data_IF_555399454963
#
_entry.id   IF_555399454963
#
_cell.length_a   1.000
_cell.length_b   1.000
_cell.length_c   1.000
_cell.angle_alpha   90.00
_cell.angle_beta   90.00
_cell.angle_gamma   90.00
#
_symmetry.space_group_name_H-M   'P 1'
#
loop_
_entity.id
_entity.type
_entity.pdbx_description
1 polymer ?
#
# COMPACT_ATOMS: atom_id res chain seq x y z
N UNK A 1 5.18 5.66 -16.54
CA UNK A 1 5.13 5.02 -16.38
C UNK A 1 4.89 4.75 -14.49
N UNK A 2 4.35 4.24 -14.27
CA UNK A 2 4.74 3.62 -12.25
C UNK A 2 5.78 2.53 -12.65
N UNK A 3 6.65 2.13 -13.12
CA UNK A 3 7.16 1.45 -13.09
C UNK A 3 8.87 2.07 -13.15
N UNK A 4 8.96 2.92 -12.39
CA UNK A 4 10.05 3.86 -12.43
C UNK A 4 10.81 3.92 -10.55
N UNK A 5 11.71 3.32 -10.83
CA UNK A 5 12.16 2.90 -9.57
C UNK A 5 11.84 3.77 -8.16
N UNK A 6 11.50 3.57 -6.73
CA UNK A 6 11.66 5.19 -6.01
C UNK A 6 12.53 5.69 -6.05
N UNK A 7 13.58 5.07 -5.83
CA UNK A 7 15.35 5.63 -5.30
C UNK A 7 15.70 6.46 -6.59
N UNK A 8 15.52 6.16 -7.70
CA UNK A 8 15.86 6.81 -9.25
C UNK A 8 14.95 8.10 -9.20
N UNK A 9 13.52 8.12 -9.36
CA UNK A 9 12.60 9.36 -8.94
C UNK A 9 13.11 10.29 -7.75
N UNK A 10 13.42 9.67 -6.91
CA UNK A 10 13.19 10.60 -5.46
C UNK A 10 15.06 11.52 -6.05
N UNK A 11 15.92 10.90 -6.08
CA UNK A 11 17.01 11.20 -6.65
C UNK A 11 16.90 12.55 -7.73
N UNK A 12 16.33 12.04 -8.45
CA UNK A 12 16.22 12.60 -10.19
C UNK A 12 15.40 14.39 -9.67
N UNK A 13 14.72 14.13 -8.31
CA UNK A 13 14.09 15.21 -8.14
C UNK A 13 14.68 15.70 -6.96
N UNK A 14 16.17 15.69 -6.62
CA UNK A 14 16.50 15.85 -5.43
C UNK A 14 16.03 16.08 -3.97
N UNK A 15 14.87 14.69 -4.24
CA UNK A 15 14.58 14.97 -2.74
C UNK A 15 15.49 13.93 -1.82
N UNK A 16 16.01 13.03 -2.34
CA UNK A 16 17.14 12.76 -1.61
C UNK A 16 18.94 12.61 -2.31
N UNK A 17 19.70 12.24 -1.36
CA UNK A 17 20.63 12.73 -1.94
C UNK A 17 22.16 11.47 -2.01
N UNK A 18 21.21 10.24 -2.03
CA UNK A 18 22.10 8.59 -2.23
C UNK A 18 21.13 7.89 -2.87
N UNK A 19 21.55 6.19 -3.52
CA UNK A 19 20.99 5.73 -3.69
C UNK A 19 20.25 5.20 -2.22
N UNK A 20 19.95 5.21 -1.24
CA UNK A 20 19.62 4.65 -0.11
C UNK A 20 17.99 4.58 0.28
N UNK A 21 17.40 4.01 0.44
CA UNK A 21 16.07 3.86 1.12
C UNK A 21 15.59 4.24 2.29
N UNK A 22 16.44 4.44 3.28
CA UNK A 22 16.69 5.15 4.64
C UNK A 22 16.46 6.45 4.80
N UNK A 23 16.46 7.15 3.41
CA UNK A 23 16.20 8.25 3.07
C UNK A 23 14.73 8.66 2.49
N UNK A 24 13.94 7.77 1.76
CA UNK A 24 12.52 7.85 2.03
C UNK A 24 11.94 7.78 3.42
N UNK A 25 11.43 8.92 3.53
CA UNK A 25 10.34 9.36 4.69
C UNK A 25 9.04 9.14 3.87
N UNK A 26 8.23 8.63 5.16
CA UNK A 26 6.63 8.00 4.88
C UNK A 26 6.33 8.82 5.81
N UNK A 27 4.74 9.04 5.88
CA UNK A 27 3.50 9.52 6.37
C UNK A 27 2.76 8.12 6.27
N UNK A 28 2.72 7.49 7.55
CA UNK A 28 1.92 6.33 7.55
C UNK A 28 0.31 6.54 7.97
N UNK A 29 -0.62 5.46 7.70
CA UNK A 29 -1.93 5.22 7.98
C UNK A 29 -2.77 6.82 7.94
N UNK A 30 -2.37 7.05 6.91
CA UNK A 30 -3.18 8.64 6.35
C UNK A 30 -4.58 8.28 5.97
N UNK A 31 -5.41 7.72 7.21
CA UNK A 31 -6.68 7.42 6.86
C UNK A 31 -7.51 8.09 6.83
N UNK A 32 -7.59 9.17 7.71
CA UNK A 32 -8.81 10.48 7.79
C UNK A 32 -8.11 11.96 7.40
N UNK A 33 -9.40 12.47 6.64
CA UNK A 33 -9.25 14.10 5.93
C UNK A 33 -8.12 14.85 6.53
N UNK A 34 -8.06 14.33 7.83
CA UNK A 34 -6.69 15.70 9.49
C UNK A 34 -5.45 14.82 9.02
N UNK A 35 -5.43 13.78 8.69
CA UNK A 35 -3.94 12.96 8.13
C UNK A 35 -3.86 12.80 6.87
N UNK A 36 -4.57 13.17 5.89
CA UNK A 36 -4.10 13.59 4.87
C UNK A 36 -3.63 15.06 4.49
N UNK A 37 -4.32 15.97 5.70
CA UNK A 37 -3.87 17.36 5.38
C UNK A 37 -2.80 17.65 6.60
N UNK A 38 -2.22 16.63 7.05
CA UNK A 38 -0.90 16.59 7.55
C UNK A 38 0.58 15.92 7.02
N UNK A 39 -0.32 15.02 6.30
CA UNK A 39 1.01 14.09 5.38
C UNK A 39 1.45 15.04 4.09
N UNK A 40 0.31 15.95 3.70
CA UNK A 40 0.56 16.98 2.48
C UNK A 40 1.58 18.25 3.05
N UNK A 41 1.43 18.38 4.46
CA UNK A 41 2.37 19.45 4.77
C UNK A 41 3.46 19.07 5.48
N UNK A 42 3.89 17.81 5.95
CA UNK A 42 4.66 16.89 6.20
C UNK A 42 6.23 16.99 5.31
N UNK A 43 7.13 16.98 5.57
CA UNK A 43 8.29 16.21 4.99
C UNK A 43 8.29 14.77 4.17
N UNK A 44 7.15 14.06 4.34
CA UNK A 44 7.23 12.90 3.90
C UNK A 44 7.53 12.86 2.21
N UNK A 45 8.20 11.98 1.56
CA UNK A 45 8.02 11.75 0.21
C UNK A 45 7.09 10.47 -0.27
N UNK A 46 6.24 9.71 0.86
CA UNK A 46 5.33 8.53 -0.14
C UNK A 46 4.37 8.85 1.50
N UNK A 47 2.95 8.74 1.02
CA UNK A 47 2.35 8.56 1.69
C UNK A 47 1.55 7.33 1.71
N UNK A 48 1.37 6.78 2.77
CA UNK A 48 0.79 5.24 2.73
C UNK A 48 -0.56 5.53 3.45
N UNK A 49 -1.50 4.83 2.67
CA UNK A 49 -2.95 4.53 3.59
C UNK A 49 -3.41 3.19 3.40
N UNK A 50 -4.37 2.83 4.00
CA UNK A 50 -5.25 1.72 4.36
C UNK A 50 -6.29 1.66 3.77
N UNK A 51 -6.76 0.90 2.40
CA UNK A 51 -8.04 0.39 1.78
C UNK A 51 -8.70 -0.67 2.08
N UNK A 52 -9.93 -0.20 2.66
CA UNK A 52 -11.36 -1.03 3.14
C UNK A 52 -12.49 -1.11 1.80
N UNK A 53 -13.40 -2.00 1.63
CA UNK A 53 -14.76 -2.06 1.42
C UNK A 53 -15.52 -2.06 2.16
N UNK A 54 -16.52 -1.09 2.91
CA UNK A 54 -17.52 -1.06 4.18
C UNK A 54 -18.29 -3.09 3.84
N UNK A 55 -18.15 -3.30 4.74
CA UNK A 55 -19.47 -4.19 4.78
C UNK A 55 -20.44 -4.34 5.56
N UNK A 56 -20.94 -2.77 5.96
CA UNK A 56 -22.56 -2.54 6.39
C UNK A 56 -23.76 -2.31 5.52
N UNK A 57 -23.38 -2.42 4.09
CA UNK A 57 -24.71 -1.82 3.00
C UNK A 57 -24.56 -0.57 3.44
N UNK A 58 -24.11 0.32 3.73
CA UNK A 58 -23.98 2.13 3.93
C UNK A 58 -23.56 2.61 3.08
N UNK A 59 -24.59 3.57 2.32
CA UNK A 59 -25.06 4.22 0.85
C UNK A 59 -23.15 4.90 1.26
N UNK A 60 -22.30 4.26 -0.44
CA UNK A 60 -21.94 4.24 -1.54
C UNK A 60 -20.83 3.36 -2.43
N UNK A 61 -21.37 2.29 -1.45
CA UNK A 61 -20.51 1.02 -2.55
C UNK A 61 -18.82 1.43 -3.05
N UNK A 62 -17.98 2.37 -2.56
CA UNK A 62 -16.85 2.59 -2.48
C UNK A 62 -15.88 2.36 -1.26
N UNK A 63 -14.72 2.31 -1.91
CA UNK A 63 -13.28 1.72 -1.09
C UNK A 63 -13.46 3.33 -0.13
N UNK A 64 -13.15 2.85 1.03
CA UNK A 64 -13.18 4.37 1.88
C UNK A 64 -11.34 3.52 2.25
N UNK A 65 -11.18 4.77 3.49
CA UNK A 65 -9.47 4.61 3.55
C UNK A 65 -9.32 4.55 5.38
N UNK A 66 -9.10 3.24 5.49
CA UNK A 66 -9.64 2.77 7.38
C UNK A 66 -8.86 1.72 7.31
N UNK A 67 -8.17 1.59 8.69
CA UNK A 67 -7.42 0.14 9.44
C UNK A 67 -8.13 -0.66 10.11
N UNK A 68 -8.65 -1.87 10.03
CA UNK A 68 -9.42 -3.08 10.90
C UNK A 68 -8.52 -2.90 12.62
N UNK A 69 -9.34 -2.88 13.77
CA UNK A 69 -10.87 -2.56 13.92
C UNK A 69 -11.58 -1.50 12.72
N UNK A 70 -11.49 -0.24 13.06
CA UNK A 70 -12.23 0.41 12.11
C UNK A 70 -12.62 0.17 10.52
N UNK A 71 -14.07 0.68 9.82
CA UNK A 71 -14.85 0.10 9.21
C UNK A 71 -15.17 1.09 8.85
N UNK A 72 -15.32 2.56 8.98
CA UNK A 72 -15.95 3.47 8.75
C UNK A 72 -14.72 4.72 8.53
N UNK A 73 -14.53 5.61 7.97
CA UNK A 73 -13.99 6.51 7.49
C UNK A 73 -14.19 8.06 7.42
N UNK A 74 -14.01 8.52 7.59
CA UNK A 74 -14.71 10.47 6.85
C UNK A 74 -13.93 10.54 5.46
N UNK A 75 -13.28 9.64 4.74
CA UNK A 75 -12.85 10.21 3.74
C UNK A 75 -13.15 8.71 3.09
N UNK A 76 -13.20 9.05 1.70
CA UNK A 76 -13.51 8.08 0.40
C UNK A 76 -12.31 8.30 0.13
N UNK A 77 -11.45 6.62 -0.70
CA UNK A 77 -10.78 6.47 -1.56
C UNK A 77 -10.28 7.49 -2.62
N UNK A 78 -12.02 7.81 -3.30
CA UNK A 78 -11.61 9.22 -4.39
C UNK A 78 -11.67 10.52 -3.64
N UNK A 79 -12.02 10.69 -2.40
CA UNK A 79 -11.66 12.14 -2.10
C UNK A 79 -10.10 12.13 -1.88
N UNK A 80 -9.50 11.12 -0.82
CA UNK A 80 -8.27 10.63 -0.66
C UNK A 80 -7.43 11.32 -1.97
N UNK A 81 -7.86 10.23 -2.46
CA UNK A 81 -6.76 10.64 -4.57
C UNK A 81 -7.56 12.19 -4.69
N UNK A 82 -7.90 12.56 -4.52
CA UNK A 82 -8.38 14.02 -5.34
C UNK A 82 -7.41 14.78 -4.52
N UNK A 83 -7.23 14.74 -2.88
CA UNK A 83 -6.59 15.74 -2.57
C UNK A 83 -4.55 15.28 -2.54
N UNK A 84 -4.12 13.86 -2.56
CA UNK A 84 -2.67 13.83 -2.80
C UNK A 84 -2.39 13.95 -3.97
N UNK A 85 -3.24 14.12 -5.40
CA UNK A 85 -3.12 14.30 -6.55
C UNK A 85 -2.26 15.98 -7.04
N UNK A 86 -2.70 16.60 -5.72
CA UNK A 86 -2.70 18.14 -5.63
C UNK A 86 -1.19 18.21 -5.17
N UNK A 87 -0.58 17.09 -4.52
CA UNK A 87 1.17 17.48 -3.71
C UNK A 87 2.04 16.72 -5.25
N UNK A 88 3.06 16.71 -4.66
CA UNK A 88 3.87 15.76 -5.37
C UNK A 88 4.78 14.70 -4.97
N UNK A 89 3.75 14.61 -4.07
CA UNK A 89 4.20 13.02 -2.70
C UNK A 89 3.82 11.70 -3.74
N UNK A 90 4.42 11.00 -3.16
CA UNK A 90 4.11 9.90 -3.87
C UNK A 90 3.22 8.87 -2.95
N UNK A 91 2.45 7.95 -3.20
CA UNK A 91 1.58 6.96 -3.01
C UNK A 91 1.53 5.69 -2.76
N UNK A 92 1.19 4.98 -1.52
CA UNK A 92 1.33 3.18 -1.18
C UNK A 92 -0.57 3.56 -0.73
N UNK A 93 -1.28 2.25 -1.78
CA UNK A 93 -2.37 1.83 -1.28
C UNK A 93 -2.09 0.21 -0.77
N UNK A 94 -2.98 0.24 1.06
CA UNK A 94 -2.48 -0.77 2.08
C UNK A 94 -4.31 -1.65 1.74
N UNK A 95 -4.43 -2.27 0.83
CA UNK A 95 -5.60 -3.03 0.71
C UNK A 95 -5.95 -4.47 1.98
N UNK A 96 -6.70 -3.97 2.84
CA UNK A 96 -7.22 -5.08 3.94
C UNK A 96 -8.12 -6.01 3.48
N UNK A 97 -8.52 -5.93 2.28
CA UNK A 97 -9.48 -6.48 1.93
C UNK A 97 -9.47 -6.89 0.01
N UNK A 98 -10.05 -7.86 -0.52
CA UNK A 98 -10.10 -8.29 -1.65
C UNK A 98 -11.27 -6.80 -2.51
N UNK A 99 -12.29 -7.26 -1.79
CA UNK A 99 -13.27 -6.48 -2.09
C UNK A 99 -13.20 -5.25 -2.98
N UNK A 100 -12.21 -4.36 -2.26
CA UNK A 100 -11.78 -3.02 -2.30
C UNK A 100 -10.91 -2.57 -3.56
N UNK A 101 -10.54 -3.87 -4.47
CA UNK A 101 -9.46 -4.03 -4.75
C UNK A 101 -9.84 -3.38 -6.32
N UNK A 102 -10.56 -4.14 -6.77
CA UNK A 102 -11.12 -3.56 -8.37
C UNK A 102 -11.68 -2.62 -8.08
N UNK A 103 -12.70 -2.15 -7.29
CA UNK A 103 -13.12 -0.82 -7.24
C UNK A 103 -12.01 0.39 -7.27
N UNK A 104 -11.24 -0.05 -6.31
CA UNK A 104 -10.11 1.06 -5.92
C UNK A 104 -9.32 1.55 -7.30
N UNK A 105 -9.30 0.03 -8.14
CA UNK A 105 -7.90 0.17 -9.52
C UNK A 105 -9.43 0.72 -10.48
N UNK A 106 -10.55 1.33 -10.67
CA UNK A 106 -11.14 1.78 -11.60
C UNK A 106 -10.95 3.23 -11.53
N UNK A 107 -10.86 3.83 -9.81
CA UNK A 107 -10.72 5.56 -9.24
C UNK A 107 -9.00 5.77 -9.28
N UNK A 108 -8.27 5.01 -9.45
CA UNK A 108 -6.67 5.05 -9.57
C UNK A 108 -7.26 5.16 -11.20
N UNK A 109 -7.18 4.35 -11.89
CA UNK A 109 -6.98 4.83 -13.62
C UNK A 109 -7.52 5.88 -14.09
N UNK A 110 -8.76 6.43 -13.54
CA UNK A 110 -9.53 7.98 -13.55
C UNK A 110 -8.29 8.96 -13.32
N UNK A 111 -7.45 9.02 -12.21
CA UNK A 111 -6.41 9.84 -11.58
C UNK A 111 -5.05 9.56 -12.26
N UNK A 112 -4.82 8.71 -12.68
CA UNK A 112 -3.66 8.03 -13.40
C UNK A 112 -2.74 8.81 -14.28
N UNK A 113 -3.21 10.02 -15.11
CA UNK A 113 -2.68 11.11 -15.67
C UNK A 113 -1.84 11.73 -14.73
N UNK A 114 -2.95 12.42 -13.74
CA UNK A 114 -2.47 13.35 -12.50
C UNK A 114 -0.89 12.39 -11.70
N UNK A 115 -1.26 11.39 -11.62
CA UNK A 115 -0.32 10.60 -10.49
C UNK A 115 1.05 9.90 -11.76
N UNK A 116 2.21 11.24 -12.23
CA UNK A 116 3.15 10.99 -12.74
C UNK A 116 4.45 10.91 -11.46
N UNK A 117 4.22 10.24 -10.44
CA UNK A 117 5.07 9.91 -9.44
C UNK A 117 4.61 8.70 -9.01
N UNK A 118 5.71 8.06 -7.80
CA UNK A 118 5.89 6.69 -7.51
C UNK A 118 4.65 5.78 -7.00
N UNK A 119 3.84 4.96 -7.44
CA UNK A 119 2.18 4.41 -6.32
C UNK A 119 2.62 3.09 -6.18
N UNK A 120 2.91 2.71 -5.21
CA UNK A 120 2.55 1.31 -4.63
C UNK A 120 1.30 0.51 -4.26
N UNK A 121 1.19 -0.64 -4.73
CA UNK A 121 0.04 -1.34 -4.41
C UNK A 121 0.36 -2.58 -3.44
N UNK A 122 -0.27 -2.27 -2.08
CA UNK A 122 0.14 -3.58 -1.24
C UNK A 122 -0.58 -4.14 -0.69
N UNK A 123 -0.73 -5.55 0.07
CA UNK A 123 -1.43 -6.07 0.45
C UNK A 123 -0.57 -7.41 1.46
N UNK A 124 -0.93 -7.59 2.90
CA UNK A 124 -0.65 -8.67 3.19
C UNK A 124 -1.14 -10.08 2.64
N UNK A 125 -0.84 -10.60 1.64
CA UNK A 125 -0.88 -11.95 1.29
C UNK A 125 -0.33 -13.32 1.56
N UNK A 126 0.13 -13.15 2.80
CA UNK A 126 0.87 -14.14 3.89
C UNK A 126 0.42 -14.31 5.30
N UNK A 127 0.38 -15.30 5.55
CA UNK A 127 0.85 -15.20 7.25
C UNK A 127 2.19 -15.28 7.44
N UNK A 128 1.95 -14.13 8.38
CA UNK A 128 3.88 -13.79 8.96
C UNK A 128 3.37 -14.35 10.57
N UNK A 129 4.86 -14.05 10.85
CA UNK A 129 5.00 -14.31 12.72
C UNK A 129 3.57 -13.77 13.68
N UNK A 130 3.27 -14.62 14.16
CA UNK A 130 2.57 -14.16 15.32
C UNK A 130 1.23 -13.43 14.55
N UNK A 131 1.23 -13.49 13.29
CA UNK A 131 -0.08 -12.81 12.58
C UNK A 131 -1.58 -13.71 12.70
N UNK A 132 -2.05 -13.31 13.10
CA UNK A 132 -3.26 -13.43 13.69
C UNK A 132 -5.06 -12.87 12.58
N UNK A 133 -4.47 -11.73 11.34
CA UNK A 133 -4.93 -10.77 10.55
C UNK A 133 -5.76 -12.20 9.33
N UNK A 134 -6.69 -11.89 8.98
CA UNK A 134 -6.98 -12.67 7.65
C UNK A 134 -6.25 -12.16 6.30
N UNK A 135 -5.42 -12.71 5.46
CA UNK A 135 -4.69 -12.10 4.43
C UNK A 135 -5.16 -12.22 3.29
N UNK A 136 -5.19 -11.22 2.15
CA UNK A 136 -5.83 -10.94 0.98
C UNK A 136 -5.14 -12.13 0.35
N UNK A 137 -6.03 -12.90 -0.44
CA UNK A 137 -6.53 -13.54 -1.38
C UNK A 137 -5.14 -13.74 -2.34
N UNK A 138 -3.59 -14.18 -2.84
CA UNK A 138 -2.68 -13.27 -3.36
C UNK A 138 -3.33 -13.51 -4.83
N UNK A 139 -3.66 -14.54 -5.63
CA UNK A 139 -3.73 -14.43 -6.97
C UNK A 139 -4.42 -13.68 -7.32
N UNK A 140 -6.28 -13.61 -6.81
CA UNK A 140 -6.80 -12.73 -7.38
C UNK A 140 -6.46 -11.15 -7.39
N UNK A 141 -5.83 -10.89 -6.03
CA UNK A 141 -5.24 -9.74 -6.25
C UNK A 141 -4.32 -8.87 -6.60
N UNK A 142 -3.15 -10.01 -7.28
CA UNK A 142 -2.20 -9.40 -8.20
C UNK A 142 -3.19 -9.75 -9.78
N UNK A 143 -3.94 -10.59 -9.79
CA UNK A 143 -4.36 -10.82 -11.49
C UNK A 143 -5.02 -9.35 -11.58
N UNK A 144 -6.17 -8.96 -11.11
CA UNK A 144 -6.62 -7.58 -10.84
C UNK A 144 -6.01 -6.75 -10.94
N UNK A 145 -4.77 -6.28 -9.89
CA UNK A 145 -4.19 -4.96 -10.15
C UNK A 145 -3.52 -5.20 -11.74
N UNK A 146 -2.40 -6.01 -11.88
CA UNK A 146 -2.00 -6.07 -13.10
C UNK A 146 -2.73 -6.10 -14.49
N UNK A 147 -4.10 -6.35 -14.46
CA UNK A 147 -5.35 -6.13 -15.63
C UNK A 147 -5.38 -4.61 -15.78
N UNK A 148 -5.20 -3.39 -14.63
CA UNK A 148 -4.99 -2.47 -15.05
C UNK A 148 -3.96 -1.65 -14.81
N UNK A 149 -2.92 -2.07 -14.23
CA UNK A 149 -1.54 -1.48 -14.18
C UNK A 149 -0.28 -2.54 -14.10
N UNK A 150 0.13 -2.75 -15.31
CA UNK A 150 0.78 -4.11 -15.29
C UNK A 150 2.52 -3.69 -15.25
N UNK A 151 2.77 -2.87 -14.97
CA UNK A 151 3.33 -1.81 -14.60
C UNK A 151 3.79 -1.63 -13.63
N UNK A 152 2.84 -1.55 -12.06
CA UNK A 152 2.93 -0.94 -10.83
C UNK A 152 4.24 -1.41 -9.81
N UNK A 153 4.51 -0.92 -8.77
CA UNK A 153 5.34 -1.78 -8.20
C UNK A 153 3.93 -2.33 -6.90
N UNK A 154 4.57 -3.36 -6.59
CA UNK A 154 3.87 -4.44 -5.34
C UNK A 154 4.53 -3.89 -4.38
N UNK A 155 3.99 -3.48 -3.40
CA UNK A 155 4.62 -4.41 -1.84
C UNK A 155 3.77 -5.19 -0.89
N UNK A 156 4.32 -6.26 -1.14
CA UNK A 156 3.67 -7.63 -0.73
C UNK A 156 4.09 -8.24 0.15
N UNK A 157 3.33 -8.34 1.11
CA UNK A 157 3.85 -8.34 3.09
C UNK A 157 2.95 -9.48 3.52
N UNK A 158 2.93 -9.58 4.66
CA UNK A 158 2.80 -10.51 5.45
C UNK A 158 1.83 -10.09 6.60
N UNK A 159 1.00 -10.96 7.29
CA UNK A 159 0.14 -10.52 8.19
C UNK A 159 1.32 -10.68 9.27
N UNK A 160 1.18 -9.33 10.25
CA UNK A 160 2.21 -9.73 11.35
C UNK A 160 1.43 -9.48 13.00
N UNK A 161 1.86 -10.53 13.89
CA UNK A 161 1.84 -9.78 14.99
C UNK A 161 2.72 -9.34 15.74
N UNK A 162 2.98 -8.54 16.57
CA UNK A 162 3.66 -8.15 17.89
C UNK A 162 3.05 -8.18 19.52
N UNK A 163 3.82 -8.59 20.53
CA UNK A 163 2.82 -8.17 21.78
C UNK A 163 4.21 -8.16 22.52
N UNK A 164 3.95 -7.31 23.63
CA UNK A 164 5.22 -6.84 25.23
C UNK A 164 5.55 -8.20 25.79
N UNK A 165 4.30 -8.99 26.13
CA UNK A 165 4.83 -10.21 26.89
C UNK A 165 4.82 -11.33 26.12
N UNK A 166 5.49 -11.81 25.27
CA UNK A 166 5.60 -12.81 24.44
C UNK A 166 7.07 -12.88 23.41
N UNK A 167 7.38 -13.80 23.01
CA UNK A 167 8.23 -13.87 22.45
C UNK A 167 7.78 -13.64 20.66
N UNK A 168 8.52 -12.39 20.05
CA UNK A 168 7.93 -11.96 19.11
C UNK A 168 8.75 -12.58 18.10
N UNK A 169 8.09 -14.22 17.48
CA UNK A 169 9.17 -14.54 16.24
C UNK A 169 9.50 -13.76 15.02
N UNK A 170 10.73 -14.20 14.69
CA UNK A 170 10.80 -13.84 13.05
C UNK A 170 10.57 -14.77 11.77
N UNK A 171 10.38 -14.22 10.98
CA UNK A 171 10.41 -14.68 9.70
C UNK A 171 10.73 -15.95 9.91
N UNK A 172 9.99 -17.07 9.44
CA UNK A 172 10.58 -18.15 8.79
C UNK A 172 11.42 -18.54 7.62
N UNK A 173 12.00 -19.65 6.90
CA UNK A 173 12.28 -19.37 5.83
C UNK A 173 10.82 -20.03 4.55
N UNK A 174 10.42 -20.86 5.57
CA UNK A 174 9.12 -21.61 4.73
C UNK A 174 8.30 -20.27 4.33
N UNK A 175 8.20 -18.98 5.11
CA UNK A 175 7.34 -17.46 5.11
C UNK A 175 8.37 -17.06 4.21
N UNK A 176 9.13 -17.22 3.76
CA UNK A 176 10.38 -16.52 2.38
C UNK A 176 10.22 -17.13 1.30
N UNK A 177 10.01 -18.66 1.64
CA UNK A 177 9.95 -19.05 0.23
C UNK A 177 8.88 -19.31 -0.50
N UNK A 178 7.83 -19.41 0.32
CA UNK A 178 6.49 -18.84 -0.07
C UNK A 178 6.10 -17.57 -0.78
N UNK A 179 6.71 -16.70 0.20
CA UNK A 179 6.42 -14.98 -0.95
C UNK A 179 7.55 -15.36 -2.31
N UNK A 180 9.00 -15.72 -2.67
CA UNK A 180 9.43 -16.19 -3.15
C UNK A 180 8.69 -16.96 -4.65
N UNK A 181 7.94 -17.54 -3.72
CA UNK A 181 7.28 -18.78 -4.79
C UNK A 181 5.87 -17.43 -5.54
N UNK A 182 5.37 -16.65 -5.19
CA UNK A 182 4.70 -15.83 -5.33
C UNK A 182 5.22 -15.06 -6.11
N UNK A 183 5.94 -13.93 -5.88
CA UNK A 183 6.96 -12.93 -6.80
C UNK A 183 7.83 -13.39 -7.98
N UNK A 184 8.10 -14.65 -8.01
CA UNK A 184 9.31 -15.14 -9.51
C UNK A 184 8.27 -15.09 -10.17
N UNK A 185 6.68 -15.09 -10.50
CA UNK A 185 5.81 -15.04 -11.63
C UNK A 185 5.82 -13.64 -12.25
N UNK A 186 6.50 -12.85 -11.29
CA UNK A 186 5.91 -11.48 -11.35
C UNK A 186 6.81 -10.15 -12.18
N UNK A 187 6.32 -9.86 -13.44
CA UNK A 187 7.31 -9.08 -14.40
C UNK A 187 7.61 -7.18 -13.58
N UNK A 188 6.45 -6.88 -12.49
CA UNK A 188 7.00 -5.71 -11.69
C UNK A 188 7.98 -5.94 -10.93
N UNK A 189 8.31 -4.18 -10.31
CA UNK A 189 9.24 -4.47 -9.34
C UNK A 189 8.04 -4.45 -8.17
N UNK A 190 9.24 -5.57 -7.22
CA UNK A 190 8.80 -6.11 -6.05
C UNK A 190 9.08 -5.33 -4.88
N UNK A 191 8.36 -5.19 -3.64
CA UNK A 191 9.26 -4.55 -2.10
C UNK A 191 8.52 -5.30 -1.03
N UNK A 192 9.68 -5.45 -0.36
CA UNK A 192 9.13 -6.05 0.92
C UNK A 192 8.41 -5.55 1.97
N UNK A 193 7.43 -5.22 2.51
CA UNK A 193 7.32 -4.30 3.86
C UNK A 193 7.15 -5.00 5.07
N UNK A 194 8.63 -5.76 5.64
CA UNK A 194 9.07 -6.45 6.13
C UNK A 194 9.15 -5.94 8.07
N UNK A 195 8.78 -6.42 9.16
CA UNK A 195 8.69 -6.39 10.06
C UNK A 195 10.04 -6.00 10.60
N UNK A 196 10.70 -5.23 11.38
CA UNK A 196 11.69 -5.21 11.66
C UNK A 196 11.65 -6.15 13.60
N UNK A 197 12.37 -6.84 13.95
CA UNK A 197 12.55 -7.39 15.75
C UNK A 197 12.39 -6.24 16.35
#
# INVERSE_FOLDING_TARGET
SWSENILEYFLRNNQITTEDGAQIIWYHAANHKVQVNEALRSTAHMIEADVIFPSDGSEHGQPIMAHPPETNSDNTLQEWLAEVIKSNKGIKLDFKSLAAVEPSMMLLENVKRHLKRPVWINADILPGPNGNSRVVDAKPFIDTVTSFFPDVTFSLGWTTGWHPEKVNEGYSWIMVKEMEYICNELNQLVTFPVRAA
#
